data_IF_213993841627
#
_entry.id   IF_213993841627
#
_cell.length_a   1.000
_cell.length_b   1.000
_cell.length_c   1.000
_cell.angle_alpha   90.00
_cell.angle_beta   90.00
_cell.angle_gamma   90.00
#
_symmetry.space_group_name_H-M   'P 1'
#
loop_
_entity.id
_entity.type
_entity.pdbx_description
1 polymer ?
#
# COMPACT_ATOMS: atom_id res chain seq x y z
N UNK A 1 -10.42 -31.03 19.02
CA UNK A 1 -10.33 -29.89 20.29
C UNK A 1 -10.76 -28.73 19.57
N UNK A 2 -12.03 -27.51 19.58
CA UNK A 2 -12.37 -26.56 19.69
C UNK A 2 -12.86 -25.77 21.40
N UNK A 3 -12.00 -25.96 22.20
CA UNK A 3 -12.22 -25.83 23.09
C UNK A 3 -12.58 -23.77 23.80
N UNK A 4 -12.23 -23.28 22.52
CA UNK A 4 -11.74 -21.88 22.56
C UNK A 4 -12.62 -20.79 21.83
N UNK A 5 -13.75 -21.45 21.21
CA UNK A 5 -14.36 -20.70 20.27
C UNK A 5 -15.46 -19.19 20.88
N UNK A 6 -15.36 -19.18 22.37
CA UNK A 6 -16.25 -18.32 22.61
C UNK A 6 -15.92 -17.12 22.92
N UNK A 7 -14.36 -16.97 22.93
CA UNK A 7 -14.13 -15.59 23.11
C UNK A 7 -14.41 -14.42 21.47
N UNK A 8 -15.11 -13.03 21.95
CA UNK A 8 -14.73 -12.31 20.37
C UNK A 8 -13.72 -12.20 20.28
N UNK A 9 -13.09 -12.09 19.10
CA UNK A 9 -11.89 -11.60 18.78
C UNK A 9 -11.43 -9.90 19.37
N UNK A 10 -10.38 -9.71 19.99
CA UNK A 10 -10.27 -8.55 20.36
C UNK A 10 -10.50 -7.16 19.03
N UNK A 11 -10.06 -7.64 18.08
CA UNK A 11 -10.42 -6.66 17.14
C UNK A 11 -11.82 -6.29 16.39
N UNK A 12 -12.66 -7.42 16.62
CA UNK A 12 -14.33 -6.93 16.85
C UNK A 12 -14.69 -6.31 17.76
N UNK A 13 -14.24 -5.91 18.77
CA UNK A 13 -14.14 -5.44 20.08
C UNK A 13 -14.34 -3.61 19.38
N UNK A 14 -13.18 -3.71 19.07
CA UNK A 14 -12.69 -2.30 18.86
C UNK A 14 -13.42 -2.14 17.04
N UNK A 15 -14.14 -2.19 16.54
CA UNK A 15 -14.93 -1.93 15.76
C UNK A 15 -15.64 -0.67 15.37
N UNK A 16 -15.79 0.53 15.02
CA UNK A 16 -15.93 1.75 15.18
C UNK A 16 -17.61 1.87 15.56
N UNK A 17 -17.80 0.94 14.74
CA UNK A 17 -19.44 0.85 14.40
C UNK A 17 -20.43 0.05 15.67
N UNK A 18 -19.65 -0.92 16.41
CA UNK A 18 -20.13 -1.28 17.56
C UNK A 18 -19.82 -1.22 18.20
N UNK A 19 -20.67 -0.09 18.60
CA UNK A 19 -21.00 0.35 20.17
C UNK A 19 -21.51 -0.55 21.44
N UNK A 20 -22.09 -1.34 20.97
CA UNK A 20 -22.70 -2.48 21.84
C UNK A 20 -21.64 -3.66 22.07
N UNK A 21 -21.99 -3.79 23.64
CA UNK A 21 -21.28 -5.33 23.95
C UNK A 21 -21.84 -6.37 23.32
N UNK A 22 -20.64 -7.28 22.05
CA UNK A 22 -20.88 -8.14 21.94
C UNK A 22 -21.01 -9.32 22.99
N UNK A 23 -22.32 -9.65 22.55
CA UNK A 23 -22.88 -11.05 23.64
C UNK A 23 -23.03 -12.01 22.36
N UNK A 24 -22.55 -13.05 22.83
CA UNK A 24 -22.23 -14.69 22.26
C UNK A 24 -23.35 -15.06 22.47
N UNK A 25 -24.26 -15.24 21.67
CA UNK A 25 -25.91 -16.09 21.68
C UNK A 25 -25.83 -17.35 21.76
N UNK A 26 -25.77 -17.87 23.06
CA UNK A 26 -26.08 -19.61 22.59
C UNK A 26 -26.49 -19.80 22.25
N UNK A 27 -27.60 -19.72 21.86
CA UNK A 27 -28.95 -20.29 21.42
C UNK A 27 -28.70 -20.50 19.67
N UNK A 28 -28.27 -19.41 19.15
CA UNK A 28 -27.66 -19.28 17.87
C UNK A 28 -26.83 -20.43 17.38
N UNK A 29 -27.48 -21.26 16.73
CA UNK A 29 -26.86 -22.46 16.15
C UNK A 29 -26.65 -21.52 14.59
N UNK A 30 -24.80 -21.24 14.31
CA UNK A 30 -24.76 -20.75 13.44
C UNK A 30 -23.60 -21.96 12.29
N UNK A 31 -23.94 -22.74 11.47
CA UNK A 31 -23.49 -23.41 10.76
C UNK A 31 -23.12 -23.16 9.59
N UNK A 32 -21.46 -23.24 8.68
CA UNK A 32 -21.07 -22.96 7.46
C UNK A 32 -21.77 -23.73 6.35
N UNK A 33 -22.17 -23.33 5.49
CA UNK A 33 -23.03 -24.04 4.21
C UNK A 33 -22.08 -24.65 3.13
N UNK A 34 -21.02 -23.30 3.25
CA UNK A 34 -20.24 -22.92 1.80
C UNK A 34 -19.32 -22.44 1.96
N UNK A 35 -17.88 -22.38 1.75
CA UNK A 35 -17.37 -23.85 0.50
C UNK A 35 -17.71 -24.73 1.89
N UNK A 36 -17.81 -26.04 1.34
CA UNK A 36 -17.88 -27.64 1.86
C UNK A 36 -16.42 -27.75 2.45
N UNK A 37 -16.48 -28.80 3.77
CA UNK A 37 -14.92 -28.54 4.25
C UNK A 37 -14.43 -29.85 3.32
N UNK A 38 -12.75 -29.41 3.04
CA UNK A 38 -11.81 -30.08 2.02
C UNK A 38 -12.30 -29.62 0.50
N UNK A 39 -13.40 -28.68 -0.07
CA UNK A 39 -13.60 -28.97 -0.97
C UNK A 39 -12.53 -27.67 -1.85
N UNK A 40 -11.92 -28.21 -3.10
CA UNK A 40 -11.61 -27.17 -3.56
C UNK A 40 -12.14 -25.85 -4.33
N UNK A 41 -11.79 -25.00 -4.18
CA UNK A 41 -13.22 -23.76 -4.38
C UNK A 41 -12.25 -22.97 -5.95
N UNK A 42 -12.65 -23.38 -7.10
CA UNK A 42 -12.09 -23.05 -8.62
C UNK A 42 -12.54 -21.22 -8.46
N UNK A 43 -13.16 -20.85 -8.06
CA UNK A 43 -13.54 -19.45 -8.29
C UNK A 43 -12.64 -18.28 -7.79
N UNK A 44 -12.06 -17.53 -8.08
CA UNK A 44 -11.69 -16.48 -7.62
C UNK A 44 -12.45 -15.59 -6.79
N UNK A 45 -13.56 -15.58 -6.04
CA UNK A 45 -14.65 -14.97 -5.55
C UNK A 45 -14.93 -16.12 -5.21
N UNK A 46 -14.87 -16.77 -3.72
CA UNK A 46 -15.73 -17.80 -3.04
C UNK A 46 -17.06 -17.45 -2.26
N UNK A 47 -18.17 -17.57 -2.64
CA UNK A 47 -19.22 -17.42 -1.81
C UNK A 47 -19.08 -18.09 -0.71
N UNK A 48 -18.97 -17.68 0.55
CA UNK A 48 -19.17 -17.66 2.08
C UNK A 48 -20.38 -17.67 2.13
N UNK A 49 -20.43 -18.94 2.61
CA UNK A 49 -22.47 -19.15 3.21
C UNK A 49 -22.80 -19.26 4.17
N UNK A 50 -23.42 -19.07 5.21
CA UNK A 50 -23.85 -19.28 6.71
C UNK A 50 -25.30 -19.39 7.15
N UNK A 51 -25.79 -20.91 7.30
CA UNK A 51 -27.19 -21.16 7.90
C UNK A 51 -27.20 -20.81 8.79
N UNK A 52 -28.11 -19.92 9.36
CA UNK A 52 -28.48 -19.82 11.23
C UNK A 52 -29.94 -20.86 11.66
N UNK A 53 -29.86 -21.28 12.09
CA UNK A 53 -30.90 -21.90 12.98
C UNK A 53 -31.33 -21.49 14.20
N UNK A 54 -32.91 -20.74 14.13
CA UNK A 54 -33.09 -19.78 15.09
C UNK A 54 -33.35 -18.59 15.13
N UNK A 55 -33.64 -17.55 15.45
CA UNK A 55 -34.10 -15.99 15.15
C UNK A 55 -33.96 -15.74 16.87
N UNK A 56 -33.16 -14.75 17.30
CA UNK A 56 -33.35 -14.28 18.68
C UNK A 56 -34.37 -12.86 17.68
N UNK A 57 -35.24 -12.67 18.73
CA UNK A 57 -36.69 -11.74 18.63
C UNK A 57 -35.73 -10.46 19.29
N UNK A 58 -35.92 -9.60 18.05
CA UNK A 58 -35.64 -8.25 17.97
C UNK A 58 -33.90 -7.77 18.07
N UNK A 59 -32.91 -8.40 17.83
CA UNK A 59 -31.58 -8.41 17.91
C UNK A 59 -30.99 -8.13 16.41
N UNK A 60 -30.43 -7.80 15.75
CA UNK A 60 -29.70 -6.91 14.59
C UNK A 60 -28.27 -8.23 14.38
N UNK A 61 -28.26 -9.03 13.60
CA UNK A 61 -27.28 -9.84 13.78
C UNK A 61 -25.99 -9.55 12.52
N UNK A 62 -24.72 -9.29 12.59
CA UNK A 62 -23.66 -8.63 11.90
C UNK A 62 -23.11 -10.09 11.82
N UNK A 63 -22.28 -10.65 10.37
CA UNK A 63 -21.48 -12.08 10.43
C UNK A 63 -20.13 -11.08 9.95
N UNK A 64 -19.05 -11.97 10.97
CA UNK A 64 -18.08 -11.25 10.00
C UNK A 64 -17.22 -12.74 9.90
N UNK A 65 -16.78 -12.67 8.65
CA UNK A 65 -15.47 -13.98 8.09
C UNK A 65 -13.96 -13.16 8.53
N UNK A 66 -13.14 -14.79 8.83
CA UNK A 66 -11.81 -14.61 8.84
C UNK A 66 -11.44 -15.45 7.70
N UNK A 67 -10.33 -15.18 7.16
CA UNK A 67 -9.69 -16.46 6.14
C UNK A 67 -8.65 -16.14 6.47
N UNK A 68 -8.16 -17.41 6.77
CA UNK A 68 -6.50 -17.62 6.82
C UNK A 68 -5.69 -19.02 6.48
N UNK A 69 -4.69 -18.88 5.67
CA UNK A 69 -3.75 -20.49 5.64
C UNK A 69 -3.53 -21.16 7.32
N UNK A 70 -3.27 -20.38 8.05
CA UNK A 70 -2.71 -21.01 9.24
C UNK A 70 -4.23 -21.64 10.31
N UNK A 71 -4.37 -22.52 10.52
CA UNK A 71 -5.65 -23.05 11.34
C UNK A 71 -5.27 -22.34 12.77
N UNK A 72 -4.73 -21.45 13.19
CA UNK A 72 -4.63 -21.23 14.38
C UNK A 72 -5.21 -19.18 13.93
N UNK A 73 -5.43 -19.09 12.87
CA UNK A 73 -6.02 -18.08 12.67
C UNK A 73 -4.67 -16.82 13.27
N UNK A 74 -3.39 -17.02 13.26
CA UNK A 74 -2.56 -16.29 13.71
C UNK A 74 -1.74 -15.11 12.85
N UNK A 75 -1.91 -15.49 11.15
CA UNK A 75 -0.83 -14.69 10.13
C UNK A 75 -0.81 -13.58 10.01
N UNK A 76 -0.13 -12.84 9.55
CA UNK A 76 -0.02 -11.62 8.68
C UNK A 76 -0.75 -11.34 7.85
N UNK A 77 -1.23 -12.41 7.19
CA UNK A 77 -1.76 -12.07 5.66
C UNK A 77 -3.21 -12.54 5.83
N UNK A 78 -3.76 -12.94 7.00
CA UNK A 78 -4.99 -13.26 7.16
C UNK A 78 -6.01 -11.85 6.50
N UNK A 79 -7.48 -12.63 5.68
CA UNK A 79 -8.54 -11.59 4.78
C UNK A 79 -9.28 -11.37 6.11
N UNK A 80 -9.82 -10.04 6.43
CA UNK A 80 -11.14 -10.11 7.23
C UNK A 80 -12.31 -9.40 6.18
N UNK A 81 -13.46 -9.55 6.67
CA UNK A 81 -14.31 -8.42 6.30
C UNK A 81 -14.41 -7.10 6.77
N UNK A 82 -13.79 -7.27 7.76
CA UNK A 82 -13.48 -5.47 8.35
C UNK A 82 -12.25 -4.56 7.71
N UNK A 83 -11.69 -5.77 7.14
CA UNK A 83 -10.18 -4.96 6.18
C UNK A 83 -10.45 -3.88 4.98
N UNK A 84 -10.28 -2.39 5.68
CA UNK A 84 -10.38 -1.26 4.68
C UNK A 84 -9.38 -1.69 3.65
N UNK A 85 -9.53 -1.33 2.28
CA UNK A 85 -8.62 -0.54 1.35
C UNK A 85 -7.54 0.11 1.75
N UNK A 86 -6.51 -0.25 2.13
CA UNK A 86 -5.09 0.18 2.13
C UNK A 86 -4.87 1.73 1.77
N UNK A 87 -5.75 2.07 0.73
CA UNK A 87 -5.80 3.35 -0.29
C UNK A 87 -6.67 4.62 0.15
N UNK A 88 -7.97 3.93 1.27
CA UNK A 88 -8.80 4.88 2.23
C UNK A 88 -8.19 5.61 3.44
N UNK A 89 -7.30 4.25 3.63
CA UNK A 89 -6.42 4.42 5.08
C UNK A 89 -5.49 5.75 5.09
N UNK A 90 -4.90 5.48 4.05
CA UNK A 90 -3.57 6.42 3.16
C UNK A 90 -3.96 7.83 2.91
N UNK A 91 -5.16 7.69 2.13
CA UNK A 91 -5.81 9.27 2.08
C UNK A 91 -6.45 10.20 3.15
N UNK A 92 -5.72 10.64 3.95
CA UNK A 92 -5.89 11.61 4.86
C UNK A 92 -5.81 12.89 4.55
N UNK A 93 -7.12 13.74 4.33
CA UNK A 93 -7.34 15.28 3.79
C UNK A 93 -6.91 15.61 4.32
N UNK A 94 -6.77 15.79 5.88
CA UNK A 94 -6.54 16.76 6.64
C UNK A 94 -4.77 17.19 6.49
N UNK A 95 -3.85 16.13 6.56
CA UNK A 95 -2.80 15.76 6.20
C UNK A 95 -2.11 16.99 4.49
N UNK A 96 -3.06 16.05 3.42
CA UNK A 96 -2.93 16.69 2.43
C UNK A 96 -3.16 18.28 2.32
N UNK A 97 -4.53 18.65 2.93
CA UNK A 97 -4.87 20.26 3.16
C UNK A 97 -3.71 21.05 4.05
N UNK A 98 -2.95 20.03 5.17
CA UNK A 98 -1.70 21.01 5.47
C UNK A 98 -0.52 21.48 4.37
N UNK A 99 -0.63 20.01 4.09
CA UNK A 99 1.01 20.07 2.91
C UNK A 99 0.48 21.28 2.02
N UNK A 100 -0.44 21.45 1.34
CA UNK A 100 -0.95 22.39 0.20
C UNK A 100 -1.32 23.98 1.39
N UNK A 101 -1.66 23.78 2.34
CA UNK A 101 -1.26 25.84 2.60
C UNK A 101 0.46 25.66 3.26
N UNK A 102 1.07 24.80 3.71
CA UNK A 102 2.41 25.17 3.83
C UNK A 102 3.24 25.57 2.64
N UNK A 103 2.59 25.02 1.18
CA UNK A 103 3.21 25.30 -0.02
C UNK A 103 3.09 26.44 -0.14
N UNK A 104 1.61 26.52 -0.27
CA UNK A 104 1.24 28.03 -0.30
C UNK A 104 1.64 29.58 0.31
N UNK A 105 1.68 29.11 1.30
CA UNK A 105 2.05 30.18 2.66
C UNK A 105 3.53 30.25 2.44
N UNK A 106 4.19 29.24 1.96
CA UNK A 106 5.94 29.04 1.82
C UNK A 106 6.20 30.29 0.29
N UNK A 107 5.40 29.82 -0.32
CA UNK A 107 5.63 30.82 -1.63
C UNK A 107 5.21 32.11 -1.81
N UNK A 108 4.07 32.53 -1.24
CA UNK A 108 3.94 33.55 -0.48
C UNK A 108 5.24 34.43 0.01
N UNK A 109 5.62 33.58 1.38
CA UNK A 109 6.73 34.28 1.89
C UNK A 109 7.80 34.75 0.59
N UNK A 110 8.09 33.29 0.03
CA UNK A 110 9.58 33.69 -1.10
C UNK A 110 9.10 34.61 -1.63
N UNK A 111 7.76 34.60 -2.26
CA UNK A 111 7.39 36.11 -3.41
C UNK A 111 7.62 37.46 -2.44
N UNK A 112 7.53 37.93 -1.54
CA UNK A 112 7.45 38.66 -0.70
C UNK A 112 9.18 38.90 -0.51
N UNK A 113 10.04 37.89 -0.68
CA UNK A 113 11.27 38.19 -0.33
C UNK A 113 12.15 38.35 -1.71
N UNK A 114 11.64 38.48 -2.83
CA UNK A 114 12.07 38.04 -4.13
C UNK A 114 13.00 36.70 -4.05
N UNK A 115 13.20 35.94 -3.37
CA UNK A 115 13.91 34.58 -3.88
C UNK A 115 13.38 34.15 -4.54
N UNK A 116 14.40 32.86 -5.34
CA UNK A 116 14.18 32.44 -6.24
C UNK A 116 13.43 31.25 -6.38
N UNK A 117 12.27 30.88 -6.72
CA UNK A 117 11.46 30.03 -6.48
C UNK A 117 11.93 28.81 -6.49
N UNK A 118 12.96 28.32 -7.33
CA UNK A 118 13.74 26.97 -6.97
C UNK A 118 13.89 26.67 -5.59
N UNK A 119 14.04 27.65 -4.47
CA UNK A 119 14.39 26.85 -3.11
C UNK A 119 13.75 25.77 -2.77
N UNK A 120 11.96 26.12 -3.09
CA UNK A 120 10.85 25.67 -2.26
C UNK A 120 11.28 24.05 -3.38
N UNK A 121 11.42 24.15 -4.72
CA UNK A 121 11.64 22.77 -5.01
C UNK A 121 12.93 22.16 -4.73
N UNK A 122 13.96 22.74 -4.35
CA UNK A 122 15.26 22.56 -3.53
C UNK A 122 14.92 21.91 -2.26
N UNK A 123 14.21 22.41 -1.28
CA UNK A 123 13.38 21.70 0.14
C UNK A 123 12.59 20.85 0.41
N UNK A 124 11.84 20.97 -0.77
CA UNK A 124 10.80 19.59 -1.04
C UNK A 124 11.54 18.39 -1.39
N UNK A 125 12.73 18.48 -2.27
CA UNK A 125 13.47 17.54 -2.95
C UNK A 125 14.13 16.68 -2.20
N UNK A 126 14.81 17.78 -0.82
CA UNK A 126 16.00 17.32 0.35
C UNK A 126 15.13 16.46 1.13
N UNK A 127 13.69 16.98 1.48
CA UNK A 127 12.46 16.04 2.49
C UNK A 127 12.73 14.44 2.17
N UNK A 128 12.27 14.40 1.17
CA UNK A 128 11.98 12.97 -0.06
C UNK A 128 13.21 12.07 -0.66
N UNK A 129 14.41 12.20 -0.02
CA UNK A 129 15.59 11.94 -0.74
C UNK A 129 16.58 11.23 0.38
N UNK A 130 16.70 9.99 0.43
CA UNK A 130 17.53 9.75 0.95
C UNK A 130 19.45 9.56 0.66
N UNK A 131 20.09 10.72 2.17
CA UNK A 131 21.33 10.95 1.94
C UNK A 131 22.51 10.34 1.25
N UNK A 132 21.99 9.01 1.16
CA UNK A 132 23.31 8.36 0.26
C UNK A 132 22.91 8.47 -1.64
N UNK A 133 21.94 8.93 -1.25
CA UNK A 133 21.66 9.73 -2.86
C UNK A 133 22.47 10.41 -3.58
N UNK A 134 22.69 11.54 -2.59
CA UNK A 134 23.65 13.05 -2.83
C UNK A 134 24.74 12.61 -2.98
N UNK A 135 25.14 11.80 -2.50
CA UNK A 135 26.84 11.33 -2.95
C UNK A 135 26.77 10.81 -4.38
N UNK A 136 25.92 10.17 -4.52
CA UNK A 136 26.11 10.15 -6.73
C UNK A 136 25.93 11.04 -7.41
N UNK A 137 25.48 12.37 -6.70
CA UNK A 137 24.80 13.41 -7.86
C UNK A 137 26.33 13.94 -7.83
N UNK A 138 26.76 13.86 -6.20
CA UNK A 138 27.85 14.76 -5.99
C UNK A 138 29.51 14.04 -6.58
N UNK A 139 29.55 12.61 -7.04
CA UNK A 139 30.53 11.87 -8.01
C UNK A 139 30.24 12.54 -9.61
N UNK A 140 29.01 12.58 -9.83
CA UNK A 140 28.75 12.91 -11.67
C UNK A 140 28.63 14.33 -11.88
N UNK A 141 28.82 15.42 -10.57
CA UNK A 141 29.03 16.47 -10.84
C UNK A 141 30.61 16.64 -10.80
N UNK A 142 31.06 15.95 -10.13
CA UNK A 142 32.99 15.88 -10.22
C UNK A 142 33.06 15.63 -11.43
N UNK A 143 32.85 14.10 -11.95
CA UNK A 143 33.09 13.59 -12.90
C UNK A 143 32.96 14.49 -14.28
N UNK A 144 31.44 15.13 -14.11
CA UNK A 144 31.01 16.10 -15.54
C UNK A 144 32.26 17.55 -15.13
N UNK A 145 32.51 17.57 -13.87
CA UNK A 145 33.24 19.33 -14.17
C UNK A 145 34.94 18.95 -13.82
N UNK A 146 36.03 17.84 -13.63
CA UNK A 146 37.01 17.51 -14.36
C UNK A 146 37.48 17.01 -15.20
N UNK A 147 36.25 15.77 -15.46
CA UNK A 147 36.49 14.90 -16.91
C UNK A 147 35.86 15.42 -17.97
N UNK A 148 34.58 15.77 -18.07
CA UNK A 148 33.53 15.88 -18.93
C UNK A 148 33.96 17.34 -19.57
N UNK A 149 34.22 18.32 -18.91
CA UNK A 149 33.95 19.70 -19.32
C UNK A 149 35.42 19.76 -20.21
N UNK A 150 36.49 19.20 -19.77
CA UNK A 150 37.57 19.40 -20.46
C UNK A 150 37.37 18.96 -21.91
N UNK A 151 36.90 17.55 -22.23
CA UNK A 151 37.08 16.90 -23.40
C UNK A 151 36.00 17.43 -24.66
N UNK A 152 34.48 17.74 -23.75
CA UNK A 152 33.38 17.75 -24.80
C UNK A 152 33.24 19.43 -24.56
N UNK A 153 33.40 20.40 -23.73
CA UNK A 153 33.08 21.70 -23.49
C UNK A 153 31.80 21.74 -22.99
N UNK A 154 31.95 23.36 -22.47
CA UNK A 154 30.83 23.29 -21.55
C UNK A 154 29.00 23.14 -22.34
N UNK A 155 28.89 23.44 -23.27
CA UNK A 155 27.62 23.82 -23.66
C UNK A 155 27.17 22.32 -24.08
N UNK A 156 27.94 21.47 -25.52
CA UNK A 156 28.06 19.94 -25.55
C UNK A 156 27.46 19.27 -24.69
N UNK A 157 28.77 18.86 -23.39
CA UNK A 157 27.85 18.20 -22.22
C UNK A 157 26.73 18.15 -21.59
N UNK A 158 26.20 19.68 -21.46
CA UNK A 158 25.18 19.93 -21.11
C UNK A 158 23.62 18.63 -22.25
N UNK A 159 24.11 18.61 -23.31
CA UNK A 159 22.99 18.34 -23.84
C UNK A 159 23.23 16.84 -23.85
N UNK A 160 25.02 16.28 -23.55
CA UNK A 160 24.83 15.08 -23.84
C UNK A 160 24.33 14.23 -22.35
N UNK A 161 24.67 15.29 -21.34
CA UNK A 161 24.26 14.63 -20.02
C UNK A 161 22.39 14.55 -19.85
N UNK A 162 21.73 15.31 -20.70
CA UNK A 162 20.46 15.18 -20.84
C UNK A 162 19.74 13.87 -21.67
N UNK A 163 20.41 13.92 -22.59
CA UNK A 163 20.00 12.45 -23.60
C UNK A 163 20.64 11.21 -22.68
N UNK A 164 21.17 11.25 -22.08
CA UNK A 164 21.86 10.26 -21.43
C UNK A 164 21.11 9.80 -20.00
N UNK A 165 20.35 10.70 -19.59
CA UNK A 165 19.99 10.58 -18.20
C UNK A 165 18.41 10.25 -18.70
N UNK A 166 17.69 10.99 -19.75
CA UNK A 166 16.76 10.18 -20.35
C UNK A 166 16.67 8.92 -20.65
N UNK A 167 17.55 8.69 -21.59
CA UNK A 167 17.91 7.24 -21.96
C UNK A 167 18.51 6.20 -20.64
N UNK A 168 18.86 6.51 -19.91
CA UNK A 168 18.87 5.65 -18.68
C UNK A 168 17.61 5.66 -17.65
N UNK A 169 16.90 6.67 -17.81
CA UNK A 169 15.30 6.44 -16.89
C UNK A 169 14.49 5.44 -17.88
N UNK A 170 15.04 5.77 -18.97
CA UNK A 170 13.64 5.04 -19.84
C UNK A 170 13.92 3.34 -19.88
N UNK A 171 15.77 3.18 -19.69
CA UNK A 171 16.12 1.77 -18.96
C UNK A 171 15.56 1.40 -18.02
N UNK A 172 15.46 2.59 -16.86
CA UNK A 172 15.20 1.16 -15.41
C UNK A 172 13.74 1.00 -16.12
N UNK A 173 12.71 2.37 -16.38
CA UNK A 173 11.28 2.02 -16.69
C UNK A 173 11.35 0.31 -17.33
N UNK A 174 11.86 0.25 -18.76
CA UNK A 174 11.41 -0.67 -19.29
C UNK A 174 11.75 -2.30 -18.36
N UNK A 175 13.41 -2.22 -18.02
CA UNK A 175 13.61 -3.58 -16.83
C UNK A 175 12.50 -3.38 -15.94
N UNK A 176 11.87 -2.56 -15.02
CA UNK A 176 11.07 -2.84 -13.98
C UNK A 176 9.81 -3.20 -15.05
N UNK A 177 9.44 -2.95 -16.19
CA UNK A 177 7.90 -3.71 -16.58
C UNK A 177 8.61 -5.16 -17.24
N UNK A 178 9.70 -5.25 -17.60
CA UNK A 178 10.17 -6.47 -17.64
C UNK A 178 10.07 -7.38 -16.56
N UNK A 179 10.55 -7.32 -15.32
CA UNK A 179 10.35 -7.91 -14.29
C UNK A 179 9.18 -7.87 -13.78
N UNK A 180 8.24 -7.15 -13.60
CA UNK A 180 7.07 -7.20 -13.65
C UNK A 180 5.94 -8.30 -14.65
N UNK A 181 6.52 -8.24 -15.70
CA UNK A 181 5.30 -8.97 -16.99
C UNK A 181 6.13 -10.73 -16.25
N UNK A 182 7.29 -10.87 -15.81
CA UNK A 182 7.92 -12.15 -15.48
C UNK A 182 7.10 -12.55 -14.03
N UNK A 183 7.02 -11.81 -12.96
CA UNK A 183 6.48 -11.91 -11.81
C UNK A 183 4.94 -12.09 -12.23
N UNK A 184 4.18 -11.29 -12.88
CA UNK A 184 2.81 -12.04 -13.43
C UNK A 184 2.37 -13.45 -13.60
N UNK A 185 3.66 -13.49 -14.88
CA UNK A 185 3.59 -14.98 -15.53
C UNK A 185 4.12 -15.89 -14.14
N UNK A 186 4.79 -15.63 -13.04
CA UNK A 186 5.43 -16.38 -12.76
C UNK A 186 3.43 -16.96 -11.76
N UNK A 187 3.31 -15.73 -11.35
CA UNK A 187 1.78 -15.86 -10.38
C UNK A 187 1.21 -16.82 -11.06
N UNK A 188 0.40 -16.82 -12.44
CA UNK A 188 -0.48 -17.15 -12.90
C UNK A 188 0.12 -18.48 -13.60
N UNK A 189 1.10 -19.27 -13.95
CA UNK A 189 1.92 -20.36 -13.74
C UNK A 189 1.44 -20.84 -12.00
N UNK A 190 1.27 -20.20 -11.33
CA UNK A 190 1.25 -21.00 -9.92
C UNK A 190 0.20 -21.04 -9.51
N UNK A 191 -0.97 -20.75 -10.27
CA UNK A 191 -2.27 -21.43 -10.55
C UNK A 191 -2.38 -22.87 -10.79
N UNK A 192 -1.91 -22.80 -11.42
CA UNK A 192 -2.29 -24.28 -12.54
C UNK A 192 -1.73 -25.51 -12.07
N UNK A 193 -0.40 -25.23 -10.81
CA UNK A 193 -0.21 -26.46 -10.04
C UNK A 193 -1.01 -26.87 -8.72
N UNK A 194 -2.05 -26.42 -8.61
CA UNK A 194 -3.09 -26.89 -7.37
C UNK A 194 -4.38 -27.02 -8.37
#
# INVERSE_FOLDING_TARGET
DFEGKGDVPERIKTLPELKEEVRVLPDLLVKPVGPEDGVVVRTAIPELKVRRRGSPEGHHIQYYFEIDLDPTFTSPWKQASTDEPWLFQAIKPRVIGVGFAIALGSYIVLSLFGLPILLIFGYVRSLTTIPHWMATEIIGALLARYYFWNKYGKQQWRLYAAVLSVGFAAGMALTGMAAIAIALIQKSVSVLIF
#
